data_IF_902883353588
#
_entry.id   IF_902883353588
#
_cell.length_a   1.000
_cell.length_b   1.000
_cell.length_c   1.000
_cell.angle_alpha   90.00
_cell.angle_beta   90.00
_cell.angle_gamma   90.00
#
_symmetry.space_group_name_H-M   'P 1'
#
loop_
_entity.id
_entity.type
_entity.pdbx_description
1 polymer ?
#
# COMPACT_ATOMS: atom_id res chain seq x y z
N UNK A 1 60.22 8.62 6.54
CA UNK A 1 58.89 8.15 6.13
C UNK A 1 57.37 8.64 6.68
N UNK A 2 56.99 9.66 6.19
CA UNK A 2 56.06 10.11 7.34
C UNK A 2 55.24 9.56 7.58
N UNK A 3 53.93 9.48 8.88
CA UNK A 3 53.37 8.81 9.60
C UNK A 3 52.42 9.19 9.36
N UNK A 4 51.30 8.75 8.61
CA UNK A 4 49.99 9.26 8.16
C UNK A 4 48.66 9.50 9.77
N UNK A 5 48.73 10.45 9.72
CA UNK A 5 47.67 10.98 10.67
C UNK A 5 46.04 10.78 10.21
N UNK A 6 45.60 9.55 11.58
CA UNK A 6 44.08 9.08 11.15
C UNK A 6 43.34 10.35 11.55
N UNK A 7 42.58 10.90 10.68
CA UNK A 7 41.97 12.03 11.05
C UNK A 7 40.31 11.59 11.81
N UNK A 8 39.96 12.21 12.88
CA UNK A 8 38.85 11.62 13.64
C UNK A 8 37.79 11.98 12.81
N UNK A 9 36.41 11.20 12.69
CA UNK A 9 35.27 10.71 12.30
C UNK A 9 34.56 11.58 13.24
N UNK A 10 34.20 13.17 12.92
CA UNK A 10 33.24 13.73 14.17
C UNK A 10 31.97 13.33 13.17
N UNK A 11 30.66 13.30 14.36
CA UNK A 11 29.57 13.59 13.83
C UNK A 11 28.09 12.52 13.36
N UNK A 12 28.04 11.51 14.38
CA UNK A 12 26.69 11.11 14.20
C UNK A 12 25.63 11.71 13.54
N UNK A 13 25.12 11.20 12.81
CA UNK A 13 24.01 11.38 11.50
C UNK A 13 22.82 12.38 12.35
N UNK A 14 22.47 13.25 12.03
CA UNK A 14 21.46 13.73 12.48
C UNK A 14 20.13 13.01 12.38
N UNK A 15 19.46 12.34 13.37
CA UNK A 15 18.24 11.49 13.59
C UNK A 15 17.54 11.73 12.44
N UNK A 16 16.84 11.09 11.57
CA UNK A 16 15.42 11.13 10.51
C UNK A 16 14.59 12.03 10.98
N UNK A 17 14.45 12.75 10.01
CA UNK A 17 13.49 13.85 10.20
C UNK A 17 12.36 13.56 10.64
N UNK A 18 11.54 12.67 11.33
CA UNK A 18 9.52 12.79 11.42
C UNK A 18 9.37 13.35 10.17
N UNK A 19 8.83 12.63 9.75
CA UNK A 19 7.73 12.89 8.72
C UNK A 19 6.50 14.41 9.35
N UNK A 20 6.42 15.16 9.31
CA UNK A 20 5.10 16.16 10.07
C UNK A 20 3.93 15.63 9.90
N UNK A 21 3.62 15.47 11.03
CA UNK A 21 2.63 15.26 12.25
C UNK A 21 1.49 15.18 10.73
N UNK A 22 0.49 14.74 9.70
CA UNK A 22 -0.27 14.71 9.36
C UNK A 22 -1.51 14.61 10.47
N UNK A 23 -2.32 15.31 10.69
CA UNK A 23 -3.04 14.80 11.46
C UNK A 23 -4.18 14.18 10.81
N UNK A 24 -4.77 12.99 11.37
CA UNK A 24 -6.07 12.01 10.95
C UNK A 24 -7.08 12.84 10.88
N UNK A 25 -7.36 14.49 10.74
CA UNK A 25 -8.65 14.45 10.72
C UNK A 25 -9.02 14.86 9.47
N UNK A 26 -10.15 14.51 8.78
CA UNK A 26 -10.55 14.52 7.38
C UNK A 26 -10.37 15.93 6.29
N UNK A 27 -9.94 16.28 5.65
CA UNK A 27 -10.11 17.98 5.25
C UNK A 27 -11.43 18.64 5.66
N UNK A 28 -12.72 17.65 5.04
CA UNK A 28 -13.86 18.52 5.44
C UNK A 28 -14.16 18.65 6.73
N UNK A 29 -13.44 18.25 7.85
CA UNK A 29 -13.71 18.36 9.30
C UNK A 29 -13.32 19.30 9.57
N UNK A 30 -11.67 20.19 8.47
CA UNK A 30 -11.11 21.57 9.02
C UNK A 30 -11.34 22.54 8.45
N UNK A 31 -12.29 23.61 8.73
CA UNK A 31 -12.69 24.89 8.05
C UNK A 31 -10.88 25.26 7.76
N UNK A 32 -10.75 25.58 6.70
CA UNK A 32 -9.65 26.62 6.47
C UNK A 32 -9.74 27.97 7.02
N UNK A 33 -9.54 28.37 8.08
CA UNK A 33 -9.57 29.62 8.38
C UNK A 33 -8.47 30.79 7.74
N UNK A 34 -8.78 31.55 6.77
CA UNK A 34 -7.82 32.89 6.44
C UNK A 34 -7.73 33.58 7.60
N UNK A 35 -6.65 33.65 7.99
CA UNK A 35 -6.13 34.81 9.44
C UNK A 35 -6.01 36.01 8.68
N UNK A 36 -6.86 36.39 8.90
CA UNK A 36 -7.24 38.06 8.77
C UNK A 36 -8.57 38.46 7.86
N UNK A 37 -9.20 37.65 7.61
CA UNK A 37 -10.39 37.91 7.09
C UNK A 37 -11.82 38.25 8.05
N UNK A 38 -11.85 38.53 8.89
CA UNK A 38 -12.60 39.09 10.04
C UNK A 38 -12.02 40.49 10.64
N UNK A 39 -10.43 40.84 10.71
CA UNK A 39 -10.00 42.41 10.99
C UNK A 39 -11.08 43.46 10.75
N UNK A 40 -11.83 43.60 9.53
CA UNK A 40 -12.79 44.48 9.78
C UNK A 40 -14.20 44.38 10.02
N UNK A 41 -14.46 43.02 10.83
CA UNK A 41 -15.81 42.79 11.19
C UNK A 41 -16.28 43.08 12.62
N UNK A 42 -16.91 44.08 12.89
CA UNK A 42 -17.32 44.61 13.82
C UNK A 42 -17.53 43.69 14.90
N UNK A 43 -16.78 43.66 15.94
CA UNK A 43 -17.01 42.48 17.73
C UNK A 43 -18.79 42.03 17.68
N UNK A 44 -19.46 43.12 17.64
CA UNK A 44 -20.64 42.68 17.80
C UNK A 44 -21.45 41.51 16.87
N UNK A 45 -20.97 41.77 15.40
CA UNK A 45 -21.47 40.22 14.22
C UNK A 45 -20.71 39.17 15.23
N UNK A 46 -19.28 39.18 15.06
CA UNK A 46 -18.76 38.08 15.44
C UNK A 46 -19.68 37.63 17.27
N UNK A 47 -20.13 38.06 17.99
CA UNK A 47 -20.50 37.57 19.25
C UNK A 47 -21.97 36.94 18.41
N UNK A 48 -22.57 37.40 17.62
CA UNK A 48 -24.16 37.15 17.41
C UNK A 48 -23.42 35.81 16.29
N UNK A 49 -22.83 36.19 15.26
CA UNK A 49 -22.23 34.54 14.70
C UNK A 49 -22.23 33.37 15.57
N UNK A 50 -21.52 33.91 16.89
CA UNK A 50 -21.19 32.66 17.84
C UNK A 50 -22.39 32.30 18.86
N UNK A 51 -23.36 33.25 19.02
CA UNK A 51 -24.41 32.86 19.45
C UNK A 51 -25.55 31.98 18.32
N UNK A 52 -25.36 32.25 17.34
CA UNK A 52 -26.34 31.36 16.07
C UNK A 52 -25.66 30.35 16.25
N UNK A 53 -24.13 30.13 15.89
CA UNK A 53 -23.63 28.88 15.63
C UNK A 53 -23.84 27.91 17.15
N UNK A 54 -24.01 28.38 17.96
CA UNK A 54 -24.59 27.46 19.06
C UNK A 54 -26.10 27.18 19.35
N UNK A 55 -26.14 27.35 18.31
CA UNK A 55 -27.89 26.75 17.94
C UNK A 55 -27.55 25.37 17.06
N UNK A 56 -26.96 25.23 16.59
CA UNK A 56 -26.56 23.66 16.29
C UNK A 56 -26.04 22.56 16.76
N UNK A 57 -26.89 21.95 17.15
CA UNK A 57 -27.11 20.59 18.47
C UNK A 57 -25.51 19.70 18.27
N UNK A 58 -24.46 20.52 19.09
CA UNK A 58 -23.19 19.50 19.49
C UNK A 58 -23.72 18.43 20.35
N UNK A 59 -23.72 17.23 20.07
CA UNK A 59 -24.07 16.16 20.01
C UNK A 59 -23.26 16.04 21.52
N UNK A 60 -23.38 16.74 22.24
CA UNK A 60 -23.15 16.37 23.79
C UNK A 60 -23.57 15.23 24.95
N UNK A 61 -22.97 14.39 23.78
CA UNK A 61 -22.90 12.42 24.89
C UNK A 61 -23.18 12.41 26.27
N UNK A 62 -24.13 12.63 26.46
CA UNK A 62 -23.73 11.93 28.61
C UNK A 62 -22.95 11.22 28.69
N UNK A 63 -22.50 11.60 29.59
CA UNK A 63 -21.08 10.30 30.40
C UNK A 63 -21.75 8.99 30.26
N UNK A 64 -22.63 8.98 30.48
CA UNK A 64 -23.25 7.68 30.78
C UNK A 64 -23.26 7.05 29.77
N UNK A 65 -24.10 7.67 28.91
CA UNK A 65 -23.71 7.09 27.45
C UNK A 65 -22.22 7.23 26.65
N UNK A 66 -21.66 8.15 27.01
CA UNK A 66 -19.92 7.51 26.31
C UNK A 66 -19.59 6.28 27.38
N UNK A 67 -19.87 6.37 28.85
CA UNK A 67 -19.78 5.08 29.35
C UNK A 67 -19.56 3.49 28.59
N UNK A 68 -21.21 3.66 28.56
CA UNK A 68 -21.76 2.51 27.66
C UNK A 68 -21.38 1.97 26.14
N UNK A 69 -21.49 3.23 25.61
CA UNK A 69 -20.66 2.97 24.67
C UNK A 69 -19.24 2.55 24.59
N UNK A 70 -18.50 2.80 25.38
CA UNK A 70 -16.84 2.13 25.77
C UNK A 70 -17.17 0.86 26.52
N UNK A 71 -18.25 0.13 27.52
CA UNK A 71 -18.60 -0.91 27.52
C UNK A 71 -18.82 -1.87 26.70
N UNK A 72 -19.76 -1.53 26.11
CA UNK A 72 -20.40 -2.42 24.52
C UNK A 72 -18.95 -2.51 23.63
N UNK A 73 -18.37 -1.36 23.11
CA UNK A 73 -16.97 -1.45 22.11
C UNK A 73 -16.33 -2.43 22.75
N UNK A 74 -15.72 -2.30 24.17
CA UNK A 74 -14.62 -3.66 24.93
C UNK A 74 -15.47 -4.92 24.71
N UNK A 75 -16.70 -4.86 25.27
CA UNK A 75 -17.52 -6.62 25.03
C UNK A 75 -17.36 -7.14 23.72
N UNK A 76 -17.33 -6.42 22.31
CA UNK A 76 -17.33 -6.24 21.30
C UNK A 76 -16.30 -7.06 20.58
N UNK A 77 -15.14 -5.77 21.23
CA UNK A 77 -13.38 -6.37 20.95
C UNK A 77 -13.16 -7.72 21.69
N UNK A 78 -13.45 -8.02 23.09
CA UNK A 78 -14.07 -9.34 23.17
C UNK A 78 -14.28 -10.57 22.46
N UNK A 79 -15.60 -10.38 22.09
CA UNK A 79 -16.30 -10.93 20.82
C UNK A 79 -15.52 -11.61 19.62
N UNK A 80 -14.66 -10.51 19.39
CA UNK A 80 -14.36 -10.46 17.71
C UNK A 80 -12.67 -11.12 18.13
N UNK A 81 -12.17 -11.01 19.49
CA UNK A 81 -10.87 -11.18 19.82
C UNK A 81 -10.68 -12.92 19.90
N UNK A 82 -12.05 -13.33 20.04
CA UNK A 82 -11.68 -14.93 20.72
C UNK A 82 -11.42 -15.34 19.52
N UNK A 83 -10.09 -15.24 18.60
CA UNK A 83 -9.57 -16.29 17.74
C UNK A 83 -9.50 -17.76 18.89
N UNK A 84 -10.42 -18.56 18.24
CA UNK A 84 -10.72 -19.94 18.51
C UNK A 84 -9.07 -20.80 19.07
N UNK A 85 -7.72 -20.21 18.80
CA UNK A 85 -6.40 -20.89 18.16
C UNK A 85 -5.72 -20.03 19.61
N UNK A 86 -5.06 -20.92 19.83
CA UNK A 86 -3.46 -19.75 21.05
C UNK A 86 -2.80 -19.30 19.99
N UNK A 87 -2.03 -18.22 20.70
CA UNK A 87 -0.76 -17.76 20.14
C UNK A 87 0.04 -17.92 19.44
N UNK A 88 0.86 -20.07 20.21
CA UNK A 88 1.54 -20.26 19.55
C UNK A 88 0.79 -21.12 18.47
N UNK A 89 -0.10 -21.64 18.07
CA UNK A 89 -0.96 -22.23 16.99
C UNK A 89 -1.39 -21.42 15.97
N UNK A 90 -1.57 -19.48 16.20
CA UNK A 90 -1.45 -19.08 15.19
C UNK A 90 -0.08 -18.66 14.73
N UNK A 91 0.87 -18.79 15.62
CA UNK A 91 2.36 -18.81 15.11
C UNK A 91 2.74 -19.99 13.85
N UNK A 92 2.18 -21.02 14.35
CA UNK A 92 2.62 -22.26 13.71
C UNK A 92 1.64 -22.23 12.42
N UNK A 93 0.38 -21.73 12.67
CA UNK A 93 -0.07 -21.43 11.25
C UNK A 93 0.25 -20.78 10.49
N UNK A 94 0.76 -19.62 10.94
CA UNK A 94 1.49 -18.81 9.99
C UNK A 94 2.50 -18.84 9.53
N UNK A 95 3.68 -19.45 10.32
CA UNK A 95 4.64 -20.53 9.39
C UNK A 95 4.32 -21.13 8.37
N UNK A 96 3.16 -22.39 8.65
CA UNK A 96 3.05 -23.25 7.43
C UNK A 96 2.78 -22.48 6.45
N UNK A 97 1.82 -21.37 6.53
CA UNK A 97 1.21 -20.57 5.06
C UNK A 97 2.32 -19.98 4.12
N UNK A 98 3.18 -19.96 5.26
CA UNK A 98 5.11 -19.08 4.58
C UNK A 98 5.65 -19.99 4.05
N UNK A 99 5.65 -21.11 4.61
CA UNK A 99 6.04 -22.16 4.15
C UNK A 99 6.09 -22.94 3.00
N UNK A 100 4.19 -23.03 2.68
CA UNK A 100 3.59 -23.58 1.81
C UNK A 100 4.56 -22.92 0.59
N UNK A 101 4.93 -23.52 -0.65
CA UNK A 101 5.54 -23.35 -1.46
C UNK A 101 4.61 -23.50 -2.05
N UNK A 102 3.88 -22.19 -2.94
CA UNK A 102 2.86 -23.23 -3.89
C UNK A 102 1.17 -22.97 -3.18
N UNK A 103 1.49 -22.27 -2.03
CA UNK A 103 -0.06 -22.00 -1.35
C UNK A 103 -1.04 -21.05 -1.58
N UNK A 104 -2.02 -21.78 -2.97
CA UNK A 104 -3.57 -21.58 -2.62
C UNK A 104 -3.65 -20.38 -3.96
N UNK A 105 -4.14 -20.34 -4.97
CA UNK A 105 -4.57 -19.10 -5.62
C UNK A 105 -6.05 -18.91 -4.88
N UNK A 106 -6.26 -18.78 -3.56
CA UNK A 106 -7.09 -18.25 -3.33
C UNK A 106 -6.73 -16.84 -2.46
N UNK A 107 -5.14 -16.61 -2.08
CA UNK A 107 -4.61 -15.45 -2.00
C UNK A 107 -4.96 -14.54 -2.90
N UNK A 108 -4.77 -14.64 -4.52
CA UNK A 108 -5.04 -13.88 -5.86
C UNK A 108 -6.26 -13.60 -5.69
N UNK A 109 -7.65 -14.70 -5.84
CA UNK A 109 -8.81 -14.57 -5.98
C UNK A 109 -9.18 -13.53 -4.68
N UNK A 110 -8.76 -13.50 -3.84
CA UNK A 110 -9.28 -12.47 -2.68
C UNK A 110 -8.56 -10.59 -2.76
N UNK A 111 -7.45 -10.70 -3.58
CA UNK A 111 -6.79 -9.34 -3.95
C UNK A 111 -7.68 -9.26 -5.12
N UNK A 112 -8.32 -9.97 -6.21
CA UNK A 112 -8.52 -9.17 -7.25
C UNK A 112 -10.36 -8.73 -6.80
N UNK A 113 -10.90 -9.81 -5.77
CA UNK A 113 -12.09 -9.30 -5.45
C UNK A 113 -12.08 -7.64 -4.91
N UNK A 114 -10.80 -7.99 -3.95
CA UNK A 114 -10.58 -6.62 -2.66
C UNK A 114 -10.37 -4.94 -3.83
N UNK A 115 -9.96 -5.19 -5.42
CA UNK A 115 -9.31 -4.52 -6.64
C UNK A 115 -10.99 -3.96 -6.78
N UNK A 116 -11.54 -5.30 -7.10
CA UNK A 116 -13.16 -5.14 -8.14
C UNK A 116 -13.99 -3.90 -7.16
N UNK A 117 -13.97 -4.73 -5.45
CA UNK A 117 -14.86 -3.62 -4.18
C UNK A 117 -14.61 -2.44 -4.54
N UNK A 118 -13.64 -2.12 -4.58
CA UNK A 118 -12.87 -0.74 -4.33
C UNK A 118 -13.25 0.41 -5.38
N UNK A 119 -13.96 -0.28 -6.67
CA UNK A 119 -14.30 0.17 -8.27
C UNK A 119 -15.96 0.97 -8.03
N UNK A 120 -16.24 0.72 -6.85
CA UNK A 120 -17.93 1.81 -6.23
C UNK A 120 -17.82 3.01 -6.82
N UNK A 121 -18.37 3.47 -7.30
CA UNK A 121 -18.44 4.55 -8.41
C UNK A 121 -18.50 5.93 -7.04
N UNK A 122 -17.97 6.79 -6.42
CA UNK A 122 -18.70 7.76 -5.69
C UNK A 122 -17.39 8.96 -6.10
N UNK A 123 -17.60 10.14 -6.37
CA UNK A 123 -16.69 11.49 -6.86
C UNK A 123 -15.32 10.97 -7.31
N UNK A 124 -15.64 11.49 -8.84
CA UNK A 124 -15.71 13.11 -9.10
C UNK A 124 -14.13 13.60 -9.12
N UNK A 125 -13.68 14.07 -10.36
CA UNK A 125 -13.96 15.08 -11.56
C UNK A 125 -12.15 15.07 -12.46
N UNK A 126 -12.46 15.41 -13.62
CA UNK A 126 -13.24 15.16 -14.51
C UNK A 126 -12.13 14.96 -15.48
N UNK A 127 -12.77 14.53 -16.96
CA UNK A 127 -12.32 14.14 -18.38
C UNK A 127 -11.70 15.02 -19.20
N UNK A 128 -10.16 14.58 -19.12
CA UNK A 128 -9.47 15.54 -21.09
C UNK A 128 -9.55 14.96 -21.57
N UNK A 129 -10.24 14.22 -22.59
CA UNK A 129 -10.46 13.69 -23.78
C UNK A 129 -9.49 14.80 -24.53
N UNK A 130 -8.47 15.27 -25.31
CA UNK A 130 -8.26 14.05 -26.76
C UNK A 130 -6.53 14.60 -27.29
N UNK A 131 -6.14 13.85 -27.71
CA UNK A 131 -5.74 13.67 -28.89
C UNK A 131 -4.72 12.91 -29.39
N UNK A 132 -4.95 11.65 -30.76
CA UNK A 132 -4.25 10.96 -31.04
C UNK A 132 -3.00 11.69 -31.48
N UNK A 133 -1.82 10.63 -32.12
CA UNK A 133 0.01 10.64 -32.15
C UNK A 133 0.61 11.51 -31.93
N UNK A 134 1.64 10.83 -31.25
CA UNK A 134 3.11 10.82 -31.50
C UNK A 134 4.00 9.70 -30.70
N UNK A 135 4.60 9.09 -31.52
CA UNK A 135 5.58 8.06 -30.89
C UNK A 135 6.55 8.33 -29.85
N UNK A 136 5.83 7.12 -28.75
CA UNK A 136 7.13 6.94 -27.39
C UNK A 136 8.48 6.90 -27.50
N UNK A 137 8.89 7.46 -27.08
CA UNK A 137 10.33 6.67 -27.80
C UNK A 137 11.08 5.73 -26.60
N UNK A 138 11.32 4.40 -27.28
CA UNK A 138 11.36 3.27 -26.34
C UNK A 138 13.09 3.79 -25.24
N UNK A 139 12.85 3.71 -24.07
CA UNK A 139 13.45 4.21 -23.02
C UNK A 139 13.98 2.69 -23.24
N UNK A 140 15.38 2.28 -23.20
CA UNK A 140 16.21 1.40 -23.03
C UNK A 140 16.24 1.25 -21.32
N UNK A 141 16.48 0.26 -21.12
CA UNK A 141 16.33 -0.07 -19.22
C UNK A 141 17.89 0.11 -19.49
N UNK A 142 18.56 0.86 -18.98
CA UNK A 142 20.01 0.88 -18.57
C UNK A 142 20.23 -0.95 -16.96
N UNK A 143 20.65 -1.92 -17.86
CA UNK A 143 20.93 -3.01 -16.99
C UNK A 143 22.48 -2.44 -16.50
N UNK A 144 22.57 -3.32 -15.21
CA UNK A 144 23.95 -3.12 -14.65
C UNK A 144 23.96 -2.28 -13.01
N UNK A 145 22.87 -1.86 -12.51
CA UNK A 145 22.63 -1.38 -11.31
C UNK A 145 21.68 -2.14 -10.57
N UNK A 146 22.07 -3.41 -9.70
CA UNK A 146 20.59 -3.74 -8.97
C UNK A 146 20.11 -3.15 -8.23
N UNK A 147 18.90 -2.08 -7.99
CA UNK A 147 18.32 -1.28 -7.27
C UNK A 147 17.84 -0.26 -7.94
N UNK A 148 17.58 0.13 -9.05
CA UNK A 148 17.44 1.39 -9.27
C UNK A 148 16.15 1.18 -10.49
N UNK A 149 15.56 0.15 -10.45
CA UNK A 149 14.86 -0.57 -11.84
C UNK A 149 13.52 -0.32 -10.88
N UNK A 150 12.60 0.29 -11.68
CA UNK A 150 11.03 0.36 -11.55
C UNK A 150 10.35 0.72 -10.01
N UNK A 151 10.67 2.16 -9.83
CA UNK A 151 10.18 2.53 -8.11
C UNK A 151 8.78 2.89 -8.58
N UNK A 152 8.24 2.82 -9.80
CA UNK A 152 6.75 3.12 -10.16
C UNK A 152 6.11 1.89 -9.94
N UNK A 153 5.14 1.72 -8.95
CA UNK A 153 4.03 0.10 -8.90
C UNK A 153 3.34 0.64 -10.37
N UNK A 154 2.47 -0.77 -10.42
CA UNK A 154 1.96 -0.70 -11.84
C UNK A 154 0.71 -0.15 -11.76
N UNK A 155 0.12 0.47 -12.37
CA UNK A 155 -1.07 0.97 -12.54
C UNK A 155 -2.29 -0.04 -12.33
N UNK A 156 -3.33 0.33 -11.41
CA UNK A 156 -4.24 -0.43 -11.11
C UNK A 156 -4.71 -1.48 -12.14
N UNK A 157 -5.01 -0.99 -13.14
CA UNK A 157 -5.59 -1.54 -14.58
C UNK A 157 -4.57 -2.74 -15.09
N UNK A 158 -3.60 -2.68 -14.79
CA UNK A 158 -1.82 -2.91 -15.16
C UNK A 158 -1.63 -4.32 -14.01
N UNK A 159 -1.82 -3.73 -12.91
CA UNK A 159 -1.82 -4.96 -11.62
C UNK A 159 -3.05 -6.23 -11.71
N UNK A 160 -4.46 -5.25 -11.62
CA UNK A 160 -5.72 -6.76 -12.06
C UNK A 160 -5.19 -7.66 -13.47
N UNK A 161 -4.88 -6.73 -14.73
CA UNK A 161 -4.39 -7.94 -15.49
C UNK A 161 -3.03 -8.88 -15.01
N UNK A 162 -2.52 -8.90 -14.47
CA UNK A 162 -1.35 -9.20 -14.09
C UNK A 162 -1.69 -10.41 -13.36
N UNK A 163 -2.23 -10.09 -12.07
CA UNK A 163 -3.05 -10.80 -11.45
C UNK A 163 -3.93 -12.18 -11.94
N UNK A 164 -4.83 -11.98 -13.00
CA UNK A 164 -5.37 -12.45 -13.66
C UNK A 164 -4.75 -13.46 -14.78
N UNK A 165 -3.44 -12.83 -14.61
CA UNK A 165 -2.81 -14.01 -15.78
C UNK A 165 -2.13 -14.76 -14.80
N UNK A 166 -1.72 -14.62 -13.93
CA UNK A 166 -1.03 -15.27 -13.08
C UNK A 166 -1.96 -16.36 -12.83
N UNK A 167 -2.97 -15.59 -12.08
CA UNK A 167 -4.42 -17.22 -11.82
C UNK A 167 -4.55 -18.18 -12.93
N UNK A 168 -4.02 -17.65 -14.28
CA UNK A 168 -4.10 -18.58 -15.12
C UNK A 168 -3.16 -19.57 -15.85
N UNK A 169 -1.92 -18.98 -14.94
CA UNK A 169 -0.74 -19.54 -14.91
C UNK A 169 -0.23 -20.45 -13.71
N UNK A 170 -0.35 -20.00 -12.42
CA UNK A 170 -0.01 -21.10 -11.63
C UNK A 170 -0.68 -22.48 -11.65
N UNK A 171 -1.93 -22.71 -12.10
CA UNK A 171 -2.82 -24.17 -11.98
C UNK A 171 -1.83 -24.70 -13.41
N UNK A 172 -0.85 -24.39 -14.25
CA UNK A 172 -0.29 -24.95 -15.73
C UNK A 172 1.22 -24.83 -14.97
N UNK A 173 1.75 -24.84 -14.01
CA UNK A 173 2.84 -24.42 -13.54
C UNK A 173 2.67 -25.49 -12.24
N UNK A 174 1.57 -26.00 -11.60
CA UNK A 174 1.24 -27.09 -10.66
C UNK A 174 0.77 -27.87 -11.07
N UNK A 175 0.23 -28.36 -12.24
CA UNK A 175 0.32 -29.40 -12.84
C UNK A 175 1.40 -30.54 -13.65
N UNK A 176 2.59 -29.71 -13.70
CA UNK A 176 3.48 -30.04 -14.25
C UNK A 176 4.25 -31.00 -12.49
N UNK A 177 4.51 -32.85 -12.70
CA UNK A 177 4.79 -33.33 -11.87
C UNK A 177 6.40 -32.84 -10.85
N UNK A 178 6.92 -32.33 -12.17
CA UNK A 178 8.42 -32.63 -11.74
C UNK A 178 8.47 -30.98 -10.68
N UNK A 179 7.47 -30.05 -11.34
CA UNK A 179 7.61 -28.62 -10.41
C UNK A 179 7.11 -29.34 -8.67
N UNK A 180 5.63 -30.13 -8.77
CA UNK A 180 5.33 -30.37 -7.56
C UNK A 180 6.75 -31.42 -6.79
N UNK A 181 7.25 -32.09 -7.35
CA UNK A 181 8.74 -32.88 -6.82
C UNK A 181 9.40 -32.30 -5.97
N UNK A 182 9.93 -30.86 -6.74
CA UNK A 182 10.67 -30.14 -6.71
C UNK A 182 11.07 -29.08 -7.39
N UNK A 183 10.16 -27.57 -6.98
CA UNK A 183 10.33 -26.75 -7.67
C UNK A 183 11.65 -25.87 -7.89
N UNK A 184 12.38 -26.34 -6.86
CA UNK A 184 13.79 -25.31 -7.32
C UNK A 184 14.75 -25.38 -8.35
N UNK A 185 14.66 -27.19 -8.33
CA UNK A 185 15.29 -27.96 -9.37
C UNK A 185 14.87 -27.53 -10.30
N UNK A 186 13.20 -27.62 -10.65
CA UNK A 186 12.83 -27.19 -11.67
C UNK A 186 13.01 -26.03 -12.58
N UNK A 187 12.96 -25.07 -11.85
CA UNK A 187 13.83 -23.29 -11.73
C UNK A 187 15.02 -23.52 -12.03
N UNK A 188 15.68 -24.02 -11.90
CA UNK A 188 16.96 -24.19 -12.53
C UNK A 188 17.71 -24.90 -13.50
N UNK A 189 16.67 -25.50 -14.03
CA UNK A 189 16.75 -26.67 -15.52
C UNK A 189 15.94 -25.78 -16.27
N UNK A 190 15.00 -25.09 -16.12
CA UNK A 190 14.15 -23.95 -16.89
C UNK A 190 14.92 -22.72 -17.39
N UNK A 191 15.53 -22.17 -16.47
CA UNK A 191 16.39 -21.35 -16.42
C UNK A 191 17.55 -21.35 -17.16
N UNK A 192 18.36 -22.58 -17.20
CA UNK A 192 19.74 -23.17 -17.72
C UNK A 192 19.32 -22.99 -19.65
N UNK A 193 17.74 -23.73 -19.54
CA UNK A 193 17.33 -24.35 -20.58
C UNK A 193 17.23 -22.88 -21.39
N UNK A 194 16.39 -21.84 -21.25
CA UNK A 194 16.45 -20.74 -21.22
C UNK A 194 17.31 -19.28 -21.34
N UNK A 195 18.02 -19.11 -20.24
CA UNK A 195 18.90 -18.25 -20.40
C UNK A 195 19.93 -18.43 -21.54
N UNK A 196 20.55 -19.96 -21.34
CA UNK A 196 22.26 -20.32 -22.32
C UNK A 196 21.54 -20.35 -23.43
N UNK A 197 20.42 -20.58 -23.98
CA UNK A 197 19.62 -20.70 -24.96
C UNK A 197 20.00 -18.85 -26.17
N UNK A 198 18.89 -18.19 -25.23
CA UNK A 198 19.24 -16.65 -25.46
C UNK A 198 20.72 -15.94 -25.37
N UNK A 199 22.09 -16.50 -25.08
CA UNK A 199 23.04 -15.90 -25.31
C UNK A 199 23.94 -16.28 -26.73
N UNK A 200 22.82 -17.73 -26.76
CA UNK A 200 23.43 -17.67 -28.54
C UNK A 200 23.32 -17.69 -29.50
N UNK A 201 22.05 -17.01 -29.32
CA UNK A 201 21.34 -15.99 -30.20
C UNK A 201 21.92 -14.92 -30.75
N UNK A 202 22.25 -14.49 -32.07
CA UNK A 202 23.35 -13.46 -32.43
C UNK A 202 22.68 -12.41 -32.35
N UNK A 203 22.22 -11.08 -31.88
CA UNK A 203 21.79 -10.34 -31.62
C UNK A 203 21.56 -9.41 -33.09
N UNK A 204 20.72 -9.78 -34.70
CA UNK A 204 20.88 -9.38 -35.38
C UNK A 204 20.72 -7.68 -35.35
N UNK A 205 21.49 -6.66 -35.71
CA UNK A 205 21.69 -4.92 -35.33
C UNK A 205 20.41 -4.85 -36.68
#
# INVERSE_FOLDING_TARGET
MPRERRKRISAHEPSAKLARRQFAVQENAVEAVEVGAAAEVSGEAILQELSTAATEPRHSIKKKEKQQLKHEAFIEKLKSETSPYSKVQRRRFNRRQREQVGGGLDTIGAVLSAIDIGDSPEQGSPAAKETKDARAPKVQPKTLQIGEGKGMLLKKNQRKRALELEKLRQPLILSNPQYSSNPFQTIRTHAQNTLVKRADVPTAQ
#
